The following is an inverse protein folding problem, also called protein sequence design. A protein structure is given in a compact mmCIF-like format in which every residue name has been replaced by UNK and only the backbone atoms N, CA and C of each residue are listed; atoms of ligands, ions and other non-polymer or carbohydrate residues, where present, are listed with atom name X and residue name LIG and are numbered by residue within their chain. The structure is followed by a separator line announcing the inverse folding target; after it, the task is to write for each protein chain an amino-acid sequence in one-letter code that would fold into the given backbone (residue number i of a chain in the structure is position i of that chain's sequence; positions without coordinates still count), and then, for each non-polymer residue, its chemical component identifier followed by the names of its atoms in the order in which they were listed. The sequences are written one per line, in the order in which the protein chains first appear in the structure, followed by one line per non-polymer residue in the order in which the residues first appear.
data_IF_099382671179
#
_entry.id   IF_099382671179
#
_cell.length_a   1.000
_cell.length_b   1.000
_cell.length_c   1.000
_cell.angle_alpha   90.00
_cell.angle_beta   90.00
_cell.angle_gamma   90.00
#
_symmetry.space_group_name_H-M   'P 1'
#
loop_
_entity.id
_entity.type
_entity.pdbx_description
1 polymer ?
#
# COMPACT_ATOMS: atom_id res chain seq x y z
N UNK A 1 -0.51 10.46 -0.21
CA UNK A 1 -0.52 9.82 -1.63
C UNK A 1 -1.58 10.69 -2.01
N UNK A 2 -1.20 11.12 -3.55
CA UNK A 2 -2.14 12.69 -4.19
C UNK A 2 -2.83 11.83 -4.97
N UNK A 3 -4.12 11.10 -4.46
CA UNK A 3 -4.95 10.72 -5.61
C UNK A 3 -4.31 9.58 -6.12
N UNK A 4 -2.94 9.33 -6.58
CA UNK A 4 -2.15 8.33 -7.17
C UNK A 4 -3.32 6.60 -7.02
N UNK A 5 -3.68 5.98 -8.03
CA UNK A 5 -3.96 4.83 -8.22
C UNK A 5 -2.55 3.86 -7.48
N UNK A 6 -2.96 3.22 -6.24
CA UNK A 6 -1.55 2.63 -6.01
C UNK A 6 -2.11 0.97 -6.22
N UNK A 7 -1.15 -0.48 -5.84
CA UNK A 7 -1.49 -1.37 -5.43
C UNK A 7 -1.17 -1.68 -4.08
N UNK A 8 -1.72 -2.15 -3.23
CA UNK A 8 -1.23 -2.91 -1.92
C UNK A 8 -1.12 -4.37 -1.99
N UNK A 9 -0.35 -5.23 -1.62
CA UNK A 9 -0.35 -6.67 -1.57
C UNK A 9 -0.13 -6.40 0.10
N UNK A 10 -1.31 -7.42 0.84
CA UNK A 10 -1.06 -8.10 2.20
C UNK A 10 -0.01 -9.28 2.36
N UNK A 11 0.16 -9.77 3.32
CA UNK A 11 0.80 -11.10 3.85
C UNK A 11 0.70 -12.46 3.34
N UNK A 12 -0.92 -12.37 2.89
CA UNK A 12 -1.66 -13.36 2.47
C UNK A 12 -1.69 -13.29 0.70
N UNK A 13 -1.16 -12.36 0.03
CA UNK A 13 -1.19 -12.70 -1.02
C UNK A 13 -2.72 -11.57 -1.93
N UNK A 14 -3.33 -11.10 -0.77
CA UNK A 14 -4.54 -10.15 -0.97
C UNK A 14 -4.08 -9.25 -2.23
N UNK A 15 -4.86 -8.26 -3.11
CA UNK A 15 -4.32 -7.37 -4.27
C UNK A 15 -5.44 -6.49 -3.79
N UNK A 16 -5.26 -4.50 -3.13
CA UNK A 16 -5.93 -4.17 -3.09
C UNK A 16 -5.60 -2.69 -4.15
N UNK A 17 -6.51 -2.37 -4.98
CA UNK A 17 -5.93 -0.76 -6.02
C UNK A 17 -7.04 0.00 -4.82
N UNK A 18 -6.13 1.28 -4.34
CA UNK A 18 -6.87 2.21 -3.67
C UNK A 18 -5.93 3.27 -4.14
N UNK A 19 -6.26 4.60 -4.47
CA UNK A 19 -6.20 5.94 -4.37
C UNK A 19 -6.01 6.93 -2.99
N UNK A 20 -6.44 6.34 -2.14
CA UNK A 20 -6.17 6.64 -0.06
C UNK A 20 -6.30 6.30 0.40
N UNK A 21 -5.77 6.01 1.83
CA UNK A 21 -5.62 5.17 2.62
C UNK A 21 -6.89 4.89 3.09
N UNK A 22 -7.61 5.86 3.12
CA UNK A 22 -9.82 5.33 3.42
C UNK A 22 -9.75 4.33 2.56
N UNK A 23 -9.87 4.71 1.38
CA UNK A 23 -10.48 3.70 0.15
C UNK A 23 -9.68 2.35 0.77
N UNK A 24 -8.14 1.97 0.82
CA UNK A 24 -7.76 1.02 1.06
C UNK A 24 -7.95 0.29 2.48
N UNK A 25 -8.86 0.77 3.28
CA UNK A 25 -8.98 0.23 4.87
C UNK A 25 -10.56 0.09 4.21
N UNK A 26 -11.50 0.54 3.61
CA UNK A 26 -12.82 0.28 3.13
C UNK A 26 -12.20 -1.07 2.37
N UNK A 27 -11.45 -0.95 1.96
CA UNK A 27 -11.39 -2.20 0.89
C UNK A 27 -10.98 -3.84 1.82
N UNK A 28 -10.02 -3.55 2.70
CA UNK A 28 -9.79 -4.39 3.75
C UNK A 28 -10.80 -4.81 4.60
N UNK A 29 -11.85 -4.51 4.63
CA UNK A 29 -13.37 -4.93 5.29
C UNK A 29 -13.30 -4.30 6.73
N UNK A 30 -12.75 -3.62 7.07
CA UNK A 30 -12.14 -2.99 8.48
C UNK A 30 -12.58 -1.40 8.84
N UNK A 31 -13.41 -1.25 8.32
CA UNK A 31 -14.55 0.01 8.89
C UNK A 31 -14.06 0.35 10.44
N UNK A 32 -13.24 1.72 10.85
CA UNK A 32 -12.91 1.96 11.86
C UNK A 32 -11.25 1.49 12.68
N UNK A 33 -11.06 0.11 12.09
CA UNK A 33 -9.64 -0.07 12.05
C UNK A 33 -8.48 0.81 12.22
N UNK A 34 -7.92 0.90 12.93
CA UNK A 34 -5.89 1.44 13.10
C UNK A 34 -5.64 1.47 11.87
N UNK A 35 -5.03 2.64 11.44
CA UNK A 35 -4.05 2.64 10.30
C UNK A 35 -2.87 2.82 11.16
N UNK A 36 -1.69 2.16 10.55
CA UNK A 36 -0.37 2.47 11.59
C UNK A 36 0.58 2.42 9.84
N UNK A 37 1.68 3.12 9.83
CA UNK A 37 2.38 3.11 8.61
C UNK A 37 3.33 2.15 8.99
N UNK A 38 3.74 1.67 8.12
CA UNK A 38 5.04 0.68 7.91
C UNK A 38 6.10 1.00 7.20
N UNK A 39 7.30 0.92 7.86
CA UNK A 39 8.30 1.52 7.68
C UNK A 39 9.64 0.34 7.12
N UNK A 40 11.03 0.30 6.55
CA UNK A 40 11.88 -0.42 6.15
C UNK A 40 13.10 0.25 6.77
N UNK A 41 13.80 -0.22 7.77
CA UNK A 41 15.13 0.84 8.54
C UNK A 41 16.16 0.79 7.28
N UNK A 42 16.22 0.31 6.19
CA UNK A 42 17.84 0.27 5.45
C UNK A 42 17.33 0.49 4.07
N UNK A 43 17.20 1.85 4.28
CA UNK A 43 17.13 2.58 2.84
C UNK A 43 18.46 2.40 2.04
N UNK A 44 18.50 2.52 1.01
CA UNK A 44 20.00 2.61 0.47
C UNK A 44 20.79 3.79 0.83
N UNK A 45 20.44 5.00 1.60
CA UNK A 45 21.27 5.73 2.54
C UNK A 45 20.88 5.58 3.79
N UNK A 46 20.74 4.25 4.61
CA UNK A 46 20.24 4.02 5.65
C UNK A 46 19.25 5.01 6.63
N UNK A 47 18.38 5.96 5.80
CA UNK A 47 17.00 6.56 6.02
C UNK A 47 15.67 5.38 5.89
N UNK A 48 14.90 5.83 7.13
CA UNK A 48 13.58 4.70 6.75
C UNK A 48 12.84 5.23 5.87
N UNK A 49 12.43 4.17 5.29
CA UNK A 49 11.21 4.55 3.87
C UNK A 49 9.97 4.21 4.58
N UNK A 50 9.42 4.73 4.46
CA UNK A 50 7.78 4.66 4.47
C UNK A 50 7.40 3.48 3.10
N UNK A 51 6.91 2.36 3.35
CA UNK A 51 6.02 1.31 2.44
C UNK A 51 5.28 0.82 2.44
N UNK A 52 4.31 0.98 2.92
CA UNK A 52 2.75 0.65 2.70
C UNK A 52 2.24 1.27 4.59
N UNK A 53 1.06 0.16 4.95
CA UNK A 53 0.40 0.32 5.60
C UNK A 53 0.18 -0.79 6.70
N UNK A 54 -0.42 -0.91 7.77
CA UNK A 54 -0.89 -1.74 9.07
C UNK A 54 -2.38 -1.30 8.94
N UNK A 55 -3.33 -2.49 8.47
CA UNK A 55 -4.46 -2.13 8.70
C UNK A 55 -5.14 -3.77 9.02
N UNK A 56 -5.97 -3.53 10.66
CA UNK A 56 -6.52 -5.09 10.94
C UNK A 56 -5.78 -6.03 10.74
N UNK A 57 -4.00 -5.44 10.79
CA UNK A 57 -3.79 -6.94 10.70
C UNK A 57 -3.12 -7.53 9.44
N UNK A 58 -3.50 -6.66 8.11
CA UNK A 58 -2.97 -6.81 7.12
C UNK A 58 -1.69 -6.12 6.66
N UNK A 59 -1.00 -6.40 6.05
CA UNK A 59 0.57 -5.59 6.27
C UNK A 59 0.99 -5.44 4.79
N UNK A 60 0.10 -4.14 4.20
CA UNK A 60 0.09 -3.93 3.04
C UNK A 60 1.17 -3.04 2.59
N UNK A 61 2.39 -3.45 1.58
CA UNK A 61 3.13 -3.17 1.20
C UNK A 61 2.63 -2.59 -0.35
N UNK A 62 2.55 -1.23 -0.60
CA UNK A 62 2.58 -0.35 -1.71
C UNK A 62 3.71 -0.53 -2.86
N UNK A 63 3.10 -0.72 -4.11
CA UNK A 63 3.59 -0.54 -4.91
C UNK A 63 2.88 0.48 -6.49
N UNK A 64 4.05 1.43 -6.83
CA UNK A 64 3.52 2.20 -7.60
C UNK A 64 2.92 1.69 -9.34
N UNK A 65 1.66 2.09 -9.78
CA UNK A 65 2.01 1.20 -11.52
C UNK A 65 2.75 2.02 -12.08
N UNK A 66 3.08 0.73 -13.48
CA UNK A 66 3.89 1.70 -14.50
C UNK A 66 2.91 0.92 -15.55
N UNK A 67 2.53 1.92 -15.97
CA UNK A 67 2.21 2.25 -17.86
C UNK A 67 3.11 1.54 -18.88
N UNK A 68 3.32 0.44 -19.37
CA UNK A 68 3.92 0.05 -20.52
C UNK A 68 2.71 0.03 -21.68
N UNK A 69 3.51 0.70 -22.71
CA UNK A 69 2.84 0.77 -24.04
C UNK A 69 3.12 -0.72 -24.94
N UNK A 70 1.76 -1.26 -25.68
CA UNK A 70 1.71 -2.06 -25.73
C UNK A 70 1.51 -2.48 -27.24
N UNK A 71 2.68 -2.77 -28.01
CA UNK A 71 2.72 -3.28 -29.63
C UNK A 71 1.68 -3.93 -29.71
N UNK A 72 0.30 -3.70 -30.15
CA UNK A 72 -0.56 -4.95 -30.61
C UNK A 72 -0.45 -5.05 -32.15
#
# INVERSE_FOLDING_TARGET
MNGTLMLYLDQYGNHFYARTVRELREKVGSSGSRIAKMYVENGADGEPRHVGYVIAGHWLKMFAPIELPVNL
#
